data_IF_982965125495
#
_entry.id   IF_982965125495
#
_cell.length_a   1.000
_cell.length_b   1.000
_cell.length_c   1.000
_cell.angle_alpha   90.00
_cell.angle_beta   90.00
_cell.angle_gamma   90.00
#
_symmetry.space_group_name_H-M   'P 1'
#
loop_
_entity.id
_entity.type
_entity.pdbx_description
1 polymer ?
#
# COMPACT_ATOMS: atom_id res chain seq x y z
N UNK A 1 -18.62 3.03 20.88
CA UNK A 1 -18.41 4.43 20.04
C UNK A 1 -17.55 4.91 20.48
N UNK A 2 -15.84 4.73 20.76
CA UNK A 2 -15.43 5.74 21.14
C UNK A 2 -14.57 7.36 21.01
N UNK A 3 -15.18 7.90 21.43
CA UNK A 3 -14.74 9.13 21.25
C UNK A 3 -13.37 9.71 21.03
N UNK A 4 -12.84 9.99 19.26
CA UNK A 4 -11.98 10.64 19.15
C UNK A 4 -11.60 12.00 19.88
N UNK A 5 -10.41 11.85 20.08
CA UNK A 5 -10.37 13.05 21.33
C UNK A 5 -9.65 14.31 20.00
N UNK A 6 -9.96 15.40 20.15
CA UNK A 6 -9.15 16.74 19.29
C UNK A 6 -8.05 16.79 19.33
N UNK A 7 -7.40 16.30 20.81
CA UNK A 7 -5.87 16.30 20.66
C UNK A 7 -5.00 15.68 20.09
N UNK A 8 -5.71 14.46 19.43
CA UNK A 8 -5.07 13.83 18.63
C UNK A 8 -4.62 13.97 17.58
N UNK A 9 -5.24 15.01 16.56
CA UNK A 9 -5.16 15.72 15.31
C UNK A 9 -3.64 16.15 14.93
N UNK A 10 -3.64 15.41 14.04
CA UNK A 10 -1.98 15.97 12.99
C UNK A 10 -2.59 16.97 12.47
N UNK A 11 -2.22 18.23 12.29
CA UNK A 11 -2.23 19.31 11.78
C UNK A 11 -0.97 19.39 10.24
N UNK A 12 -0.13 19.18 10.51
CA UNK A 12 0.21 18.74 9.22
C UNK A 12 0.22 17.58 8.18
N UNK A 13 -0.68 17.08 8.37
CA UNK A 13 -0.64 15.45 7.51
C UNK A 13 -1.30 15.91 6.44
N UNK A 14 -2.08 17.23 6.28
CA UNK A 14 -2.22 17.63 4.54
C UNK A 14 -0.67 17.44 3.59
N UNK A 15 0.08 18.01 4.30
CA UNK A 15 1.25 18.78 4.28
C UNK A 15 2.47 17.80 3.40
N UNK A 16 2.28 16.75 4.94
CA UNK A 16 3.33 15.01 4.61
C UNK A 16 2.47 14.23 3.36
N UNK A 17 1.23 13.75 3.15
CA UNK A 17 0.41 13.51 2.11
C UNK A 17 0.89 14.17 1.06
N UNK A 18 0.88 15.72 0.20
CA UNK A 18 1.31 16.14 -0.49
C UNK A 18 2.89 16.26 -0.91
N UNK A 19 3.83 15.78 0.14
CA UNK A 19 5.08 15.80 -0.08
C UNK A 19 5.68 14.16 -0.80
N UNK A 20 4.76 13.43 -0.65
CA UNK A 20 4.46 12.03 -1.47
C UNK A 20 3.77 11.76 -2.26
N UNK A 21 2.62 12.47 -2.26
CA UNK A 21 1.90 12.70 -3.92
C UNK A 21 1.58 14.05 -4.08
N UNK A 22 1.88 14.44 -4.91
CA UNK A 22 0.80 16.24 -5.49
C UNK A 22 -0.88 15.65 -5.70
N UNK A 23 -1.06 14.84 -6.07
CA UNK A 23 -2.41 14.25 -6.53
C UNK A 23 -3.10 14.39 -5.11
N UNK A 24 -2.63 13.76 -4.13
CA UNK A 24 -3.31 13.80 -2.78
C UNK A 24 -3.76 14.57 -2.38
N UNK A 25 -5.42 15.15 -2.44
CA UNK A 25 -5.94 16.56 -2.33
C UNK A 25 -7.09 15.83 -1.34
N UNK A 26 -7.07 15.63 -0.04
CA UNK A 26 -7.75 15.41 0.94
C UNK A 26 -8.81 16.32 1.12
N UNK A 27 -7.94 17.84 1.54
CA UNK A 27 -8.89 19.06 1.40
C UNK A 27 -10.49 19.14 0.81
N UNK A 28 -10.03 19.27 -0.50
CA UNK A 28 -10.56 19.34 -1.70
C UNK A 28 -11.87 17.91 -1.51
N UNK A 29 -12.40 17.43 -1.06
CA UNK A 29 -12.91 16.63 -0.57
C UNK A 29 -14.36 16.61 -0.08
N UNK A 30 -15.54 16.70 -1.02
CA UNK A 30 -16.75 17.44 -0.55
C UNK A 30 -17.72 15.86 -0.05
N UNK A 31 -17.24 14.45 0.21
CA UNK A 31 -17.98 13.39 0.84
C UNK A 31 -19.13 13.10 -0.03
N UNK A 32 -18.88 12.91 -1.59
CA UNK A 32 -19.89 12.87 -2.67
C UNK A 32 -20.38 10.94 -2.75
N UNK A 33 -19.34 10.30 -1.87
CA UNK A 33 -19.42 8.75 -1.98
C UNK A 33 -19.12 7.68 -3.14
N UNK A 34 -18.71 8.66 -4.14
CA UNK A 34 -18.74 7.91 -5.46
C UNK A 34 -17.62 7.18 -5.42
N UNK A 35 -16.18 7.17 -4.50
CA UNK A 35 -15.28 5.98 -4.38
C UNK A 35 -15.40 5.26 -3.81
N UNK A 36 -16.27 5.15 -2.57
CA UNK A 36 -16.68 4.01 -1.61
C UNK A 36 -17.65 2.96 -2.46
N UNK A 37 -18.92 3.93 -3.09
CA UNK A 37 -19.60 3.18 -3.98
C UNK A 37 -19.45 2.25 -5.10
N UNK A 38 -17.95 2.71 -5.54
CA UNK A 38 -17.18 2.04 -6.41
C UNK A 38 -16.27 1.40 -6.41
N UNK A 39 -15.85 1.10 -4.91
CA UNK A 39 -14.61 0.47 -4.62
C UNK A 39 -15.14 -0.79 -4.49
N UNK A 40 -14.27 -1.90 -4.84
CA UNK A 40 -14.12 -3.15 -4.62
C UNK A 40 -13.45 -3.91 -3.05
N UNK A 41 -12.71 -3.25 -2.56
CA UNK A 41 -12.58 -3.59 -1.17
C UNK A 41 -13.78 -3.15 -0.50
N UNK A 42 -14.11 -2.07 -0.24
CA UNK A 42 -15.50 -1.61 0.42
C UNK A 42 -16.86 -2.57 0.15
N UNK A 43 -16.80 -3.33 -0.82
CA UNK A 43 -17.96 -4.46 -0.37
C UNK A 43 -17.51 -5.83 0.10
N UNK A 44 -16.30 -6.13 -0.12
CA UNK A 44 -15.70 -6.93 0.83
C UNK A 44 -15.62 -6.76 2.19
N UNK A 45 -14.94 -5.59 2.74
CA UNK A 45 -15.32 -5.37 3.88
C UNK A 45 -15.79 -3.96 4.61
N UNK A 46 -16.60 -3.76 4.91
CA UNK A 46 -17.16 -3.14 5.60
C UNK A 46 -17.11 -1.60 6.47
N UNK A 47 -16.36 -2.20 6.85
CA UNK A 47 -15.26 -0.85 7.70
C UNK A 47 -14.45 0.38 6.77
N UNK A 48 -13.94 -0.79 5.57
CA UNK A 48 -13.10 0.06 4.89
C UNK A 48 -13.70 1.16 3.30
N UNK A 49 -13.83 2.75 3.58
CA UNK A 49 -14.19 3.56 3.34
C UNK A 49 -13.31 4.49 2.75
N UNK A 50 -13.28 4.62 1.30
CA UNK A 50 -12.21 5.29 0.71
C UNK A 50 -12.48 7.25 1.18
N UNK A 51 -13.92 7.44 1.16
CA UNK A 51 -14.64 8.80 1.36
C UNK A 51 -14.25 8.85 3.64
N UNK A 52 -14.20 7.94 4.30
CA UNK A 52 -14.49 8.28 5.14
C UNK A 52 -12.47 8.86 5.54
N UNK A 53 -11.75 7.62 5.03
CA UNK A 53 -10.35 7.87 5.04
C UNK A 53 -9.91 9.51 4.59
N UNK A 54 -10.40 10.00 3.29
CA UNK A 54 -10.09 10.93 3.33
C UNK A 54 -10.61 11.98 4.29
N UNK A 55 -11.74 11.93 4.73
CA UNK A 55 -12.17 12.91 5.54
C UNK A 55 -11.47 12.92 7.01
N UNK A 56 -11.40 11.68 7.25
CA UNK A 56 -10.06 11.72 8.37
C UNK A 56 -8.86 11.95 8.13
N UNK A 57 -8.23 11.95 7.11
CA UNK A 57 -6.89 12.53 6.67
C UNK A 57 -7.03 14.22 6.51
N UNK A 58 -8.55 14.63 5.91
CA UNK A 58 -8.79 16.18 5.98
C UNK A 58 -9.17 16.79 7.44
N UNK A 59 -9.02 16.20 8.23
CA UNK A 59 -9.38 16.47 9.58
C UNK A 59 -7.80 16.22 10.68
N UNK A 60 -7.11 15.67 9.86
CA UNK A 60 -5.95 15.06 10.60
C UNK A 60 -5.91 13.88 11.68
N UNK A 61 -7.15 13.43 12.02
CA UNK A 61 -7.14 12.19 12.18
C UNK A 61 -6.93 10.78 11.77
N UNK A 62 -5.46 10.28 11.81
CA UNK A 62 -5.32 9.53 10.86
C UNK A 62 -4.12 8.68 11.82
N UNK A 63 -4.11 8.70 13.05
CA UNK A 63 -3.03 7.80 14.47
C UNK A 63 -4.39 6.48 14.24
N UNK A 64 -5.66 6.83 14.14
CA UNK A 64 -6.81 5.22 14.14
C UNK A 64 -6.59 4.62 12.82
N UNK A 65 -6.09 5.27 11.82
CA UNK A 65 -6.12 4.72 10.48
C UNK A 65 -5.02 4.03 10.46
N UNK A 66 -4.24 4.82 10.62
CA UNK A 66 -2.96 4.10 10.68
C UNK A 66 -2.48 2.66 11.90
N UNK A 67 -2.94 2.57 12.69
CA UNK A 67 -3.05 1.59 14.00
C UNK A 67 -3.84 0.56 13.72
N UNK A 68 -5.42 1.29 12.96
CA UNK A 68 -6.14 -0.24 13.09
C UNK A 68 -6.07 -1.17 12.03
N UNK A 69 -5.39 -0.79 10.63
CA UNK A 69 -4.93 -1.57 9.63
C UNK A 69 -5.60 -2.09 8.42
N UNK A 70 -6.74 -0.63 8.88
CA UNK A 70 -7.64 -0.68 7.51
C UNK A 70 -7.19 -0.44 5.62
N UNK A 71 -5.88 0.79 6.50
CA UNK A 71 -5.91 1.57 5.04
C UNK A 71 -4.92 -0.15 3.61
N UNK A 72 -4.43 -1.15 4.42
CA UNK A 72 -4.13 -2.47 4.03
C UNK A 72 -5.18 -3.21 2.80
N UNK A 73 -6.34 -2.96 3.25
CA UNK A 73 -7.37 -3.09 2.69
C UNK A 73 -7.29 -2.76 0.91
N UNK A 74 -6.69 -1.80 0.97
CA UNK A 74 -7.19 -1.02 -0.58
C UNK A 74 -6.00 -1.94 -1.52
N UNK A 75 -6.98 -2.63 -2.43
CA UNK A 75 -6.41 -3.41 -3.72
C UNK A 75 -5.84 -2.44 -4.29
N UNK A 76 -5.24 -0.94 -4.74
CA UNK A 76 -4.57 0.58 -5.21
C UNK A 76 -5.19 -0.36 -6.68
N UNK A 77 -6.62 -0.55 -7.19
CA UNK A 77 -7.30 -0.50 -8.56
C UNK A 77 -7.59 1.01 -8.95
N UNK A 78 -7.30 2.12 -8.46
CA UNK A 78 -7.53 3.61 -9.02
C UNK A 78 -8.91 3.63 -9.68
N UNK A 79 -9.74 2.94 -9.09
CA UNK A 79 -11.05 3.36 -9.39
C UNK A 79 -11.63 4.41 -8.35
N UNK A 80 -11.28 4.28 -6.93
CA UNK A 80 -11.86 5.97 -7.03
C UNK A 80 -11.54 7.11 -7.34
N UNK A 81 -9.78 6.77 -7.56
CA UNK A 81 -9.04 8.31 -8.17
C UNK A 81 -10.13 8.60 -9.62
N UNK A 82 -10.71 7.74 -10.56
CA UNK A 82 -11.49 7.57 -11.70
C UNK A 82 -12.33 8.10 -11.25
N UNK A 83 -12.98 7.96 -10.35
CA UNK A 83 -14.90 8.40 -10.14
C UNK A 83 -14.70 9.70 -9.40
N UNK A 84 -13.60 10.45 -8.97
CA UNK A 84 -13.41 11.39 -8.46
C UNK A 84 -13.98 12.54 -9.28
N UNK A 85 -14.98 13.19 -9.17
CA UNK A 85 -15.52 14.41 -9.66
C UNK A 85 -14.46 15.78 -9.64
N UNK A 86 -14.03 15.82 -7.92
CA UNK A 86 -13.07 17.13 -7.24
C UNK A 86 -11.85 16.19 -7.54
N UNK A 87 -11.04 15.01 -8.59
CA UNK A 87 -9.92 15.09 -8.53
C UNK A 87 -8.81 15.18 -7.22
N UNK A 88 -9.56 14.43 -6.33
CA UNK A 88 -8.60 14.15 -5.33
C UNK A 88 -8.01 13.11 -4.79
N UNK A 89 -8.03 12.16 -5.49
CA UNK A 89 -7.41 10.81 -5.69
C UNK A 89 -7.47 10.33 -4.38
N UNK A 90 -8.64 9.85 -3.69
CA UNK A 90 -8.40 9.09 -2.20
C UNK A 90 -7.15 7.51 -2.40
N UNK A 91 -6.94 6.95 -3.29
CA UNK A 91 -6.22 6.12 -3.71
C UNK A 91 -4.67 6.63 -3.14
N UNK A 92 -4.29 7.74 -4.05
CA UNK A 92 -2.81 8.58 -3.25
C UNK A 92 -2.86 9.09 -1.76
N UNK A 93 -3.75 9.49 -1.22
CA UNK A 93 -3.93 9.52 -0.12
C UNK A 93 -4.23 8.72 0.97
N UNK A 94 -4.48 7.59 0.55
CA UNK A 94 -4.49 5.93 0.83
C UNK A 94 -3.02 5.47 0.94
N UNK A 95 -2.04 5.56 -0.04
CA UNK A 95 -0.77 5.16 -0.27
C UNK A 95 0.21 6.25 0.31
N UNK A 96 -0.19 6.92 0.65
CA UNK A 96 0.94 8.07 1.46
C UNK A 96 0.74 7.99 2.51
N UNK A 97 -0.87 7.51 3.46
CA UNK A 97 -0.87 7.01 4.92
C UNK A 97 -0.39 5.86 4.70
N UNK A 98 -0.34 4.81 3.96
CA UNK A 98 0.51 3.48 4.39
C UNK A 98 1.93 3.68 4.41
N UNK A 99 2.77 4.75 3.32
CA UNK A 99 4.39 5.52 3.23
C UNK A 99 4.20 5.63 4.50
N UNK A 100 3.46 6.40 5.30
CA UNK A 100 3.65 7.50 6.32
C UNK A 100 3.36 5.95 7.91
N UNK A 101 2.49 5.25 7.56
CA UNK A 101 2.29 4.67 8.69
C UNK A 101 3.61 3.91 8.96
N UNK A 102 4.66 3.33 7.97
CA UNK A 102 5.74 2.09 7.50
C UNK A 102 7.02 2.95 8.08
N UNK A 103 6.52 4.47 7.72
CA UNK A 103 7.84 5.29 8.85
C UNK A 103 7.90 5.69 9.93
N UNK A 104 6.86 5.65 10.26
CA UNK A 104 6.29 5.97 12.03
C UNK A 104 6.94 4.11 12.61
N UNK A 105 7.14 3.46 11.97
CA UNK A 105 7.38 1.57 12.38
C UNK A 105 6.41 0.85 12.72
N UNK A 106 4.94 0.81 11.88
CA UNK A 106 3.86 0.50 11.83
C UNK A 106 4.15 -0.69 10.77
N UNK A 107 4.03 -2.02 11.07
CA UNK A 107 4.46 -3.29 10.69
C UNK A 107 3.62 -3.45 9.31
N UNK A 108 3.81 -3.65 8.40
CA UNK A 108 3.14 -3.97 7.17
C UNK A 108 2.19 -5.49 7.16
N UNK A 109 1.06 -5.78 6.68
CA UNK A 109 1.14 -6.99 6.65
C UNK A 109 1.89 -7.95 6.17
N UNK A 110 1.68 -9.39 6.94
CA UNK A 110 2.89 -10.44 6.46
C UNK A 110 3.39 -10.69 5.19
N UNK A 111 2.73 -10.48 4.32
CA UNK A 111 2.85 -10.71 3.11
C UNK A 111 3.67 -10.21 2.51
N UNK A 112 3.71 -8.36 2.52
CA UNK A 112 4.56 -7.69 2.22
C UNK A 112 6.72 -7.80 2.32
N UNK A 113 6.66 -8.47 3.89
CA UNK A 113 7.64 -8.67 3.97
C UNK A 113 8.60 -9.90 3.38
N UNK A 114 7.70 -10.84 2.76
CA UNK A 114 7.84 -11.61 2.12
C UNK A 114 8.05 -12.16 0.23
N UNK A 115 7.39 -10.54 0.09
CA UNK A 115 7.57 -9.71 -1.49
C UNK A 115 8.81 -8.83 -1.35
N UNK A 116 9.17 -8.66 -0.35
CA UNK A 116 10.19 -7.78 -0.33
C UNK A 116 11.15 -8.64 -0.18
N UNK A 117 11.17 -9.62 -0.01
CA UNK A 117 12.70 -10.66 0.43
C UNK A 117 12.59 -11.34 -0.90
N UNK A 118 11.58 -11.74 -1.95
CA UNK A 118 11.68 -12.13 -3.16
C UNK A 118 12.25 -11.18 -3.71
N UNK A 119 11.63 -10.09 -4.07
CA UNK A 119 12.25 -8.82 -4.47
C UNK A 119 13.92 -8.80 -4.80
N UNK A 120 14.43 -9.34 -2.98
CA UNK A 120 15.70 -9.11 -2.79
C UNK A 120 16.49 -10.05 -3.58
N UNK A 121 15.92 -11.12 -3.92
CA UNK A 121 16.54 -12.55 -4.50
C UNK A 121 16.40 -12.34 -5.49
N UNK A 122 15.12 -11.79 -6.32
CA UNK A 122 15.12 -12.66 -7.00
C UNK A 122 14.86 -11.67 -8.12
N UNK A 123 14.41 -10.46 -7.80
CA UNK A 123 14.49 -9.32 -8.61
C UNK A 123 12.59 -9.06 -8.95
N UNK A 124 11.72 -9.70 -8.53
CA UNK A 124 10.48 -9.67 -9.01
C UNK A 124 9.46 -9.69 -7.78
N UNK A 125 8.39 -9.54 -7.71
CA UNK A 125 7.48 -9.72 -6.70
C UNK A 125 6.99 -11.20 -6.31
N UNK A 126 7.00 -12.01 -7.42
CA UNK A 126 7.10 -13.52 -6.86
C UNK A 126 7.75 -14.43 -7.85
N UNK A 127 8.24 -15.49 -7.23
CA UNK A 127 8.56 -16.86 -7.55
C UNK A 127 8.23 -17.06 -9.11
N UNK A 128 8.92 -17.41 -10.26
CA UNK A 128 8.03 -18.24 -11.31
C UNK A 128 7.26 -19.67 -10.73
N UNK A 129 6.31 -19.55 -11.29
CA UNK A 129 5.84 -21.21 -11.09
C UNK A 129 5.44 -21.86 -12.39
N UNK A 130 5.36 -22.84 -12.56
CA UNK A 130 4.70 -23.91 -13.56
C UNK A 130 3.26 -23.54 -13.91
N UNK A 131 3.14 -22.97 -15.32
CA UNK A 131 1.36 -22.92 -15.55
C UNK A 131 0.92 -24.23 -15.69
N UNK A 132 -0.23 -24.48 -15.11
CA UNK A 132 -1.11 -25.91 -15.73
C UNK A 132 -1.59 -25.21 -17.15
N UNK A 133 -2.04 -25.98 -18.49
CA UNK A 133 -2.48 -26.07 -19.47
C UNK A 133 -3.75 -26.50 -19.46
N UNK A 134 -4.77 -26.24 -20.14
CA UNK A 134 -6.07 -26.49 -20.40
C UNK A 134 -6.08 -29.01 -20.21
N UNK A 135 -5.06 -29.02 -21.04
CA UNK A 135 -5.00 -30.89 -20.88
C UNK A 135 -3.85 -31.26 -19.59
N UNK A 136 -3.67 -29.94 -18.30
CA UNK A 136 -3.45 -30.31 -17.22
C UNK A 136 -1.58 -30.91 -17.34
N UNK A 137 -1.03 -30.59 -18.35
CA UNK A 137 0.10 -30.11 -18.75
C UNK A 137 0.74 -29.10 -17.89
N UNK A 138 2.16 -29.37 -17.61
CA UNK A 138 2.55 -27.98 -16.77
C UNK A 138 3.81 -27.53 -17.79
N UNK A 139 4.27 -26.28 -17.99
CA UNK A 139 4.39 -25.50 -18.44
C UNK A 139 5.65 -24.25 -17.74
N UNK A 140 7.10 -24.74 -17.91
CA UNK A 140 7.71 -23.91 -16.94
C UNK A 140 8.22 -22.41 -18.03
N UNK A 141 8.91 -21.55 -17.71
CA UNK A 141 9.06 -20.34 -18.65
C UNK A 141 10.13 -20.74 -20.01
N UNK A 142 10.97 -21.96 -19.72
CA UNK A 142 12.17 -22.50 -20.71
C UNK A 142 10.61 -22.91 -21.93
N UNK A 143 9.66 -23.59 -21.28
CA UNK A 143 9.12 -24.82 -22.55
C UNK A 143 7.93 -23.61 -23.44
N UNK A 144 8.26 -22.19 -23.23
CA UNK A 144 7.38 -20.96 -23.77
C UNK A 144 8.61 -20.19 -24.30
N UNK A 145 9.58 -20.45 -24.61
CA UNK A 145 10.81 -19.45 -24.69
C UNK A 145 10.82 -18.35 -24.13
N UNK A 146 10.35 -17.90 -22.64
CA UNK A 146 10.14 -16.63 -22.49
C UNK A 146 11.59 -15.78 -22.04
N UNK A 147 12.35 -14.65 -22.27
CA UNK A 147 13.11 -14.14 -21.63
C UNK A 147 14.02 -14.70 -19.93
N UNK A 148 14.97 -14.70 -19.64
CA UNK A 148 15.52 -15.27 -18.55
C UNK A 148 15.63 -13.81 -18.00
N UNK A 149 14.70 -14.35 -16.52
CA UNK A 149 14.64 -13.65 -15.34
C UNK A 149 15.73 -13.33 -14.24
N UNK A 150 15.78 -12.17 -13.36
CA UNK A 150 17.10 -12.18 -13.15
C UNK A 150 17.70 -11.02 -12.85
N UNK A 151 18.17 -10.65 -11.79
CA UNK A 151 18.89 -9.43 -11.57
C UNK A 151 20.29 -9.92 -12.18
N UNK A 152 20.41 -8.48 -13.34
CA UNK A 152 22.15 -8.33 -14.24
C UNK A 152 22.95 -8.03 -13.29
N UNK A 153 22.76 -7.36 -12.26
CA UNK A 153 23.86 -6.50 -11.56
C UNK A 153 23.25 -6.97 -9.98
N UNK A 154 23.59 -8.16 -9.00
CA UNK A 154 23.29 -8.65 -7.59
C UNK A 154 23.90 -7.16 -7.17
N UNK A 155 25.09 -6.98 -6.97
CA UNK A 155 25.51 -5.67 -6.00
C UNK A 155 25.23 -4.73 -6.08
N UNK A 156 24.79 -3.79 -7.41
CA UNK A 156 24.46 -2.76 -7.54
C UNK A 156 22.59 -2.94 -6.83
N UNK A 157 21.88 -3.55 -7.58
CA UNK A 157 20.44 -3.76 -7.10
C UNK A 157 20.32 -4.00 -5.70
N UNK A 158 21.52 -4.41 -4.40
CA UNK A 158 21.43 -4.50 -3.31
C UNK A 158 21.90 -3.48 -2.67
N UNK A 159 23.13 -2.51 -3.29
CA UNK A 159 22.92 -1.02 -2.94
C UNK A 159 21.62 0.38 -3.03
N UNK A 160 21.27 -0.50 -3.80
CA UNK A 160 19.87 0.54 -4.50
C UNK A 160 19.05 0.65 -3.53
N UNK A 161 18.67 -1.35 -3.27
CA UNK A 161 17.58 -1.70 -1.76
C UNK A 161 18.05 -1.29 -0.56
N UNK A 162 19.48 -0.22 -0.70
CA UNK A 162 19.52 -0.15 0.76
C UNK A 162 19.43 1.16 0.96
N UNK A 163 19.45 1.88 -0.22
CA UNK A 163 19.45 3.41 -0.43
C UNK A 163 17.85 3.88 -0.31
N UNK A 164 17.27 2.73 -0.76
CA UNK A 164 15.64 3.09 -0.40
C UNK A 164 15.26 2.75 0.81
N UNK A 165 15.91 1.95 1.58
CA UNK A 165 15.48 1.63 3.22
C UNK A 165 14.98 0.49 3.10
N UNK A 166 14.71 -0.41 2.29
CA UNK A 166 14.32 -1.64 2.11
C UNK A 166 14.35 -3.15 3.14
N UNK A 167 15.57 -2.50 3.82
CA UNK A 167 16.13 -3.40 4.38
C UNK A 167 15.83 -2.71 6.20
N UNK A 168 15.44 -1.94 6.21
CA UNK A 168 14.59 -1.44 7.55
C UNK A 168 13.28 -1.83 7.80
N UNK A 169 12.50 -2.06 6.52
CA UNK A 169 11.55 -2.53 6.38
C UNK A 169 11.61 -3.74 6.81
N UNK A 170 12.26 -4.90 6.64
CA UNK A 170 12.40 -6.21 7.13
C UNK A 170 12.74 -6.31 8.38
N UNK A 171 13.54 -5.46 9.33
CA UNK A 171 14.19 -5.72 10.67
C UNK A 171 12.72 -4.90 11.23
N UNK A 172 12.15 -3.96 11.07
CA UNK A 172 10.81 -4.31 11.78
C UNK A 172 10.10 -4.91 12.21
N UNK A 173 10.00 -6.37 10.99
CA UNK A 173 9.66 -7.31 11.66
C UNK A 173 10.07 -8.65 12.35
N UNK A 174 11.63 -8.66 12.82
CA UNK A 174 11.76 -8.86 13.66
C UNK A 174 12.10 -8.83 15.12
N UNK A 175 11.56 -7.48 15.31
CA UNK A 175 11.16 -7.33 16.75
C UNK A 175 9.79 -7.49 17.24
N UNK A 176 8.81 -7.74 16.39
CA UNK A 176 7.61 -7.71 17.10
C UNK A 176 7.15 -9.64 17.11
N UNK A 177 8.23 -10.74 16.60
CA UNK A 177 8.27 -12.04 16.53
C UNK A 177 8.65 -12.19 17.59
N UNK A 178 9.38 -11.44 18.76
CA UNK A 178 9.83 -11.72 20.16
C UNK A 178 8.66 -11.50 21.16
N UNK A 179 7.53 -10.86 20.92
CA UNK A 179 6.58 -10.52 22.11
C UNK A 179 5.69 -11.39 21.87
#
# INVERSE_FOLDING_TARGET
MDTIEYSTRDTEIISKIKTISEEAKPEDCYTCLKCTNGCPAAKLFEEFAPHKIQVAAHMGFIDELINSGILWYCFTCYTCQTRCPQKTSPVQTIMSLTNIAVSRGISPPKIYPEMIKTISEEGAILKPREVSTIDFDFLSRDDLDLPERGIKNPTQFKEALKVVGLNEILALKESEVQK
#
